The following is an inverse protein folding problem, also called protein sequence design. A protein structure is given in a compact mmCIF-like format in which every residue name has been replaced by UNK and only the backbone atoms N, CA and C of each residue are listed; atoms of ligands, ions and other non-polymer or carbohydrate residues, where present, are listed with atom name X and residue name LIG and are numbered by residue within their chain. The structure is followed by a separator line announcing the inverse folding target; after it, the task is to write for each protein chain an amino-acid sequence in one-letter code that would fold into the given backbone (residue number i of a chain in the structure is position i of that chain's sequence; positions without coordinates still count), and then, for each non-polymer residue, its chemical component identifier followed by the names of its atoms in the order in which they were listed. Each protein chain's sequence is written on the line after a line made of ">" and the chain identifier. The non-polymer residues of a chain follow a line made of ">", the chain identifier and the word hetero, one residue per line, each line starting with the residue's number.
data_IF_219853169365
#
_entry.id   IF_219853169365
#
_cell.length_a   1.000
_cell.length_b   1.000
_cell.length_c   1.000
_cell.angle_alpha   90.00
_cell.angle_beta   90.00
_cell.angle_gamma   90.00
#
_symmetry.space_group_name_H-M   'P 1'
#
loop_
_entity.id
_entity.type
_entity.pdbx_description
1 polymer ?
#
# COMPACT_ATOMS: atom_id res chain seq x y z
N UNK A 1 -13.41 7.26 -1.97
CA UNK A 1 -12.36 7.22 -2.65
C UNK A 1 -11.71 8.70 -2.73
N UNK A 2 -10.15 8.33 -2.51
CA UNK A 2 -9.29 9.36 -2.47
C UNK A 2 -9.48 10.04 -4.07
N UNK A 3 -9.89 11.60 -3.72
CA UNK A 3 -10.06 12.04 -5.57
C UNK A 3 -8.40 12.68 -5.29
N UNK A 4 -7.71 12.46 -4.29
CA UNK A 4 -5.88 12.53 -4.38
C UNK A 4 -4.71 11.66 -3.95
N UNK A 5 -4.24 11.53 -4.66
CA UNK A 5 -2.95 10.57 -4.32
C UNK A 5 -1.99 11.31 -3.19
N UNK A 6 -2.39 10.88 -1.80
CA UNK A 6 -1.27 11.64 -0.86
C UNK A 6 -0.49 10.86 -0.68
N UNK A 7 0.57 11.42 -1.17
CA UNK A 7 2.01 11.06 -1.36
C UNK A 7 2.89 11.55 -0.87
N UNK A 8 4.46 11.36 -0.22
CA UNK A 8 5.33 12.13 0.06
C UNK A 8 6.75 11.32 0.48
N UNK A 9 7.73 11.95 -0.49
CA UNK A 9 9.17 11.18 0.07
C UNK A 9 9.50 12.04 0.00
N UNK A 10 10.10 12.34 1.46
CA UNK A 10 11.37 13.43 2.14
C UNK A 10 12.26 12.47 3.18
N UNK A 11 13.27 13.40 1.70
CA UNK A 11 14.71 12.65 2.51
C UNK A 11 15.05 13.72 3.66
N UNK A 12 15.99 13.01 4.59
CA UNK A 12 15.92 12.94 6.11
C UNK A 12 17.52 13.42 6.24
N UNK A 13 17.58 14.63 5.81
CA UNK A 13 19.74 15.60 6.02
C UNK A 13 19.87 15.64 7.37
N UNK A 14 18.62 16.48 7.85
CA UNK A 14 18.53 17.50 9.65
C UNK A 14 17.16 17.65 9.96
N UNK A 15 17.65 18.57 11.10
CA UNK A 15 16.19 18.94 11.41
C UNK A 15 14.94 19.78 11.07
N UNK A 16 15.58 20.35 9.97
CA UNK A 16 15.06 21.37 8.87
C UNK A 16 13.85 20.07 8.18
N UNK A 17 14.89 19.05 7.45
CA UNK A 17 13.36 18.02 6.49
C UNK A 17 12.39 17.28 7.74
N UNK A 18 13.02 17.14 8.84
CA UNK A 18 12.37 16.48 9.59
C UNK A 18 11.23 17.71 10.45
N UNK A 19 11.17 18.64 10.45
CA UNK A 19 9.91 19.86 10.50
C UNK A 19 9.34 19.53 9.33
N UNK A 20 9.82 19.20 8.08
CA UNK A 20 8.89 19.02 6.67
C UNK A 20 8.29 18.09 6.65
N UNK A 21 8.87 17.02 7.08
CA UNK A 21 8.13 15.82 7.10
C UNK A 21 7.10 15.47 8.29
N UNK A 22 6.80 16.34 9.24
CA UNK A 22 5.97 15.90 10.28
C UNK A 22 4.75 17.42 9.59
N UNK A 23 5.42 18.12 9.41
CA UNK A 23 4.20 19.33 8.62
C UNK A 23 3.39 18.50 8.01
N UNK A 24 4.25 17.77 6.74
CA UNK A 24 3.10 16.88 5.77
C UNK A 24 2.55 16.00 6.22
N UNK A 25 2.61 15.44 7.10
CA UNK A 25 2.16 13.95 8.09
C UNK A 25 1.01 14.69 8.27
N UNK A 26 1.23 15.90 8.97
CA UNK A 26 -0.41 16.71 9.90
C UNK A 26 -1.31 17.29 8.81
N UNK A 27 -0.95 17.26 7.49
CA UNK A 27 -1.32 17.90 6.60
C UNK A 27 -2.21 16.48 6.14
N UNK A 28 -1.83 15.64 5.60
CA UNK A 28 -2.53 14.10 5.21
C UNK A 28 -2.86 13.88 5.88
N UNK A 29 -3.22 13.63 7.48
CA UNK A 29 -3.77 13.56 8.64
C UNK A 29 -5.41 14.24 8.35
N UNK A 30 -4.94 15.26 7.73
CA UNK A 30 -6.24 16.62 7.99
C UNK A 30 -6.91 16.30 6.63
N UNK A 31 -6.51 16.10 5.60
CA UNK A 31 -6.76 15.74 4.26
C UNK A 31 -7.70 14.58 4.35
N UNK A 32 -7.65 13.62 4.81
CA UNK A 32 -8.24 12.69 5.39
C UNK A 32 -9.49 12.44 6.58
N UNK A 33 -9.40 13.10 6.74
CA UNK A 33 -10.05 13.90 7.79
C UNK A 33 -10.42 13.68 9.27
N UNK A 34 -8.93 12.95 9.86
CA UNK A 34 -8.78 12.80 11.12
C UNK A 34 -8.66 13.53 12.04
N UNK A 35 -9.36 12.88 13.51
CA UNK A 35 -9.45 13.52 14.35
C UNK A 35 -8.32 14.80 15.08
N UNK A 36 -8.53 16.01 15.68
CA UNK A 36 -7.28 16.59 15.52
C UNK A 36 -6.34 15.81 16.94
N UNK A 37 -7.07 14.93 17.71
CA UNK A 37 -6.17 14.08 18.45
C UNK A 37 -4.97 13.40 17.79
N UNK A 38 -5.76 12.70 16.48
CA UNK A 38 -5.04 11.47 15.87
C UNK A 38 -4.01 12.18 15.00
N UNK A 39 -4.56 13.48 14.52
CA UNK A 39 -3.41 14.28 13.55
C UNK A 39 -2.33 14.28 14.33
N UNK A 40 -2.59 15.09 15.86
CA UNK A 40 -0.96 15.22 16.59
C UNK A 40 -0.21 14.31 16.80
N UNK A 41 -0.80 12.96 17.11
CA UNK A 41 -0.14 11.60 17.16
C UNK A 41 0.61 11.04 16.10
N UNK A 42 -0.30 11.15 14.54
CA UNK A 42 0.62 11.21 13.14
C UNK A 42 1.49 12.24 13.11
N UNK A 43 1.64 13.29 13.47
CA UNK A 43 2.24 14.23 13.71
C UNK A 43 4.12 13.88 14.54
N UNK A 44 3.21 13.14 15.55
CA UNK A 44 4.24 13.07 16.71
C UNK A 44 5.52 11.80 16.67
N UNK A 45 3.95 10.42 15.49
CA UNK A 45 5.06 9.60 15.18
C UNK A 45 5.88 9.90 14.18
N UNK A 46 5.79 10.78 13.05
CA UNK A 46 6.72 10.95 12.06
C UNK A 46 7.55 11.89 13.04
N UNK A 47 7.60 12.41 13.89
CA UNK A 47 8.85 13.46 14.63
C UNK A 47 9.97 12.17 14.75
N UNK A 48 9.23 10.97 16.05
CA UNK A 48 9.88 10.54 16.79
C UNK A 48 11.31 9.43 15.16
N UNK A 49 10.11 9.10 14.23
CA UNK A 49 11.11 8.30 12.81
C UNK A 49 11.85 8.95 12.28
N UNK A 50 11.36 10.38 11.76
CA UNK A 50 12.58 11.58 11.72
C UNK A 50 13.68 11.79 12.55
N UNK A 51 13.34 12.05 13.46
CA UNK A 51 14.23 12.34 14.34
C UNK A 51 15.64 11.08 14.49
N UNK A 52 14.98 9.80 14.94
CA UNK A 52 15.84 8.58 14.81
C UNK A 52 17.05 8.77 13.65
N UNK A 53 16.28 9.41 12.22
CA UNK A 53 17.21 9.19 11.00
C UNK A 53 18.30 10.58 11.58
N UNK A 54 18.14 11.56 11.85
CA UNK A 54 19.05 12.77 12.24
C UNK A 54 19.90 12.17 13.56
N UNK A 55 19.93 11.58 14.65
CA UNK A 55 20.50 11.29 15.72
C UNK A 55 21.48 10.19 15.32
N UNK A 56 21.47 9.75 14.62
CA UNK A 56 21.56 8.03 14.20
C UNK A 56 23.05 8.41 12.82
N UNK A 57 22.70 9.57 12.46
CA UNK A 57 24.01 9.91 11.44
C UNK A 57 23.54 9.04 10.20
N UNK A 58 21.95 8.52 9.91
CA UNK A 58 21.57 7.52 8.98
C UNK A 58 21.78 7.88 7.42
N UNK A 59 22.30 6.92 6.89
CA UNK A 59 23.04 6.93 5.34
C UNK A 59 21.57 7.01 4.46
N UNK A 60 21.42 8.24 3.91
CA UNK A 60 20.26 8.38 3.26
C UNK A 60 18.70 8.06 3.35
N UNK A 61 18.78 8.37 5.01
CA UNK A 61 17.76 8.01 5.34
C UNK A 61 15.98 8.86 4.60
N UNK A 62 15.15 8.52 4.74
CA UNK A 62 14.10 9.20 3.76
C UNK A 62 12.42 8.54 4.89
N UNK A 63 11.66 9.58 5.11
CA UNK A 63 10.45 9.45 5.55
C UNK A 63 9.69 9.03 3.86
N UNK A 64 8.53 8.18 4.32
CA UNK A 64 7.61 8.02 3.08
C UNK A 64 5.99 8.41 3.98
N UNK A 65 5.39 9.32 3.17
CA UNK A 65 4.27 9.33 3.45
C UNK A 65 3.36 8.92 2.63
N UNK A 66 2.24 7.94 2.96
CA UNK A 66 0.97 7.87 1.89
C UNK A 66 -0.19 7.62 2.51
N UNK A 67 -1.03 8.32 2.29
CA UNK A 67 -2.54 7.95 2.31
C UNK A 67 -3.52 7.04 1.67
N UNK A 68 -4.23 6.39 2.12
CA UNK A 68 -5.20 5.30 1.28
C UNK A 68 -6.42 5.31 1.91
N UNK A 69 -7.29 4.47 1.21
CA UNK A 69 -8.16 3.80 1.81
C UNK A 69 -8.44 2.54 2.17
N UNK A 70 -8.78 1.90 2.88
CA UNK A 70 -8.90 -0.02 3.62
C UNK A 70 -10.72 0.12 3.62
N UNK A 71 -11.30 -0.27 2.69
CA UNK A 71 -12.88 -0.53 2.47
C UNK A 71 -13.16 0.89 3.07
N UNK A 72 -13.03 1.94 2.67
CA UNK A 72 -13.48 3.27 2.83
C UNK A 72 -13.00 3.74 4.42
N UNK A 73 -12.14 3.20 5.46
CA UNK A 73 -11.36 3.72 6.72
C UNK A 73 -10.72 4.42 5.43
N UNK A 74 -10.14 5.70 6.01
CA UNK A 74 -9.04 6.29 5.87
C UNK A 74 -7.70 5.81 6.48
N UNK A 75 -6.97 5.40 6.20
CA UNK A 75 -5.76 5.03 6.48
C UNK A 75 -3.62 5.97 6.44
N UNK A 76 -3.04 6.50 7.38
CA UNK A 76 -2.50 6.92 6.91
C UNK A 76 -1.10 6.18 7.48
N UNK A 77 0.06 6.03 5.89
CA UNK A 77 1.18 4.65 5.89
C UNK A 77 2.20 6.04 6.87
N UNK A 78 3.30 6.15 7.35
CA UNK A 78 4.20 6.82 8.15
C UNK A 78 5.21 5.53 8.04
N UNK A 79 6.45 5.68 6.70
CA UNK A 79 7.47 4.96 6.89
C UNK A 79 8.46 5.29 6.94
N UNK A 80 9.13 4.85 7.86
CA UNK A 80 10.94 5.84 7.59
C UNK A 80 11.77 4.27 7.18
N UNK A 81 12.80 4.81 6.41
CA UNK A 81 13.59 4.10 5.36
C UNK A 81 14.61 4.43 5.18
N UNK A 82 16.11 3.38 5.80
CA UNK A 82 17.27 3.56 5.81
C UNK A 82 18.10 2.48 5.21
N UNK A 83 18.75 3.11 4.78
CA UNK A 83 20.64 2.14 3.89
C UNK A 83 21.64 2.26 5.06
N UNK A 84 21.36 2.50 6.20
CA UNK A 84 22.28 2.66 7.45
C UNK A 84 22.82 0.92 7.76
N UNK A 85 23.54 0.73 8.56
CA UNK A 85 24.20 -0.42 9.22
C UNK A 85 22.54 -1.83 9.30
N UNK A 86 21.50 -1.50 9.54
CA UNK A 86 20.31 -2.19 10.07
C UNK A 86 20.64 -2.23 11.61
N UNK A 87 19.95 -2.45 12.55
CA UNK A 87 19.80 -2.64 13.95
C UNK A 87 18.21 -3.96 14.12
N UNK A 88 18.83 -4.61 15.83
CA UNK A 88 18.08 -5.43 16.22
C UNK A 88 16.75 -4.87 16.68
N UNK A 89 15.61 -4.79 16.32
CA UNK A 89 14.06 -4.33 16.75
C UNK A 89 14.04 -4.42 17.96
N UNK A 90 14.55 -5.70 18.83
CA UNK A 90 14.61 -5.91 19.95
C UNK A 90 14.97 -5.11 20.70
N UNK A 91 16.12 -4.41 20.56
CA UNK A 91 17.04 -3.76 21.27
C UNK A 91 16.65 -2.47 21.45
N UNK A 92 15.83 -2.04 20.38
CA UNK A 92 15.07 -0.47 19.93
C UNK A 92 13.76 -0.57 20.56
N UNK A 93 12.77 -1.52 21.00
CA UNK A 93 11.87 -1.50 22.02
C UNK A 93 11.92 -2.09 23.06
N UNK A 94 13.51 -2.10 23.48
CA UNK A 94 13.18 -2.16 24.69
C UNK A 94 13.17 -0.70 25.61
N UNK A 95 11.78 -0.97 26.47
CA UNK A 95 12.03 0.35 27.36
C UNK A 95 13.32 0.57 28.29
N UNK A 96 13.98 1.77 27.66
CA UNK A 96 14.65 1.95 28.84
C UNK A 96 14.47 3.10 29.04
N UNK A 97 13.83 3.09 30.45
CA UNK A 97 13.59 3.93 31.24
C UNK A 97 14.48 5.23 31.40
N UNK A 98 14.50 6.46 30.42
CA UNK A 98 14.66 7.25 30.76
C UNK A 98 16.51 7.46 31.48
N UNK A 99 17.47 7.08 30.50
CA UNK A 99 18.70 7.92 31.11
C UNK A 99 19.03 8.15 29.70
N UNK A 100 19.30 10.15 30.43
CA UNK A 100 19.47 11.02 29.66
C UNK A 100 20.91 10.61 28.89
N UNK A 101 20.87 11.10 27.20
CA UNK A 101 22.34 10.76 26.51
C UNK A 101 22.25 9.59 25.45
N UNK A 102 21.17 8.31 25.21
CA UNK A 102 21.18 7.01 24.57
C UNK A 102 20.36 6.79 23.63
N UNK A 103 19.28 8.05 23.42
CA UNK A 103 17.66 7.48 22.93
C UNK A 103 17.47 6.76 21.85
N UNK A 104 17.50 5.49 21.62
CA UNK A 104 17.12 4.54 20.89
C UNK A 104 15.18 4.06 21.11
N UNK A 105 15.19 4.15 22.26
CA UNK A 105 14.12 3.26 23.53
C UNK A 105 12.74 4.45 23.84
N UNK A 106 12.98 5.70 23.66
CA UNK A 106 12.10 6.28 24.08
C UNK A 106 11.04 6.99 22.65
N UNK A 107 11.91 7.02 21.89
CA UNK A 107 11.04 7.16 20.62
C UNK A 107 10.58 6.09 19.67
N UNK A 108 10.77 4.98 19.55
CA UNK A 108 10.32 3.77 19.38
C UNK A 108 8.88 3.16 20.14
N UNK A 109 8.86 3.43 21.58
CA UNK A 109 7.80 2.91 22.74
C UNK A 109 6.57 4.33 21.85
N UNK A 110 7.23 5.21 21.24
CA UNK A 110 6.42 6.05 21.38
C UNK A 110 5.39 5.76 20.13
N UNK A 111 6.24 5.87 18.69
CA UNK A 111 5.49 4.89 18.00
C UNK A 111 5.10 4.19 17.99
N UNK A 112 5.35 2.64 18.73
CA UNK A 112 4.52 1.43 18.56
C UNK A 112 3.28 2.20 19.71
N UNK A 113 3.26 2.81 20.54
CA UNK A 113 1.97 3.03 21.54
C UNK A 113 0.64 3.83 20.59
N UNK A 114 1.79 4.83 19.78
CA UNK A 114 0.62 5.82 18.95
C UNK A 114 0.23 5.46 17.19
N UNK A 115 0.90 4.19 16.92
CA UNK A 115 0.35 3.73 15.62
C UNK A 115 -0.68 2.74 15.80
N UNK A 116 -1.49 2.33 15.28
CA UNK A 116 -2.86 0.86 15.19
C UNK A 116 -2.00 -0.09 14.72
N UNK A 117 -0.37 0.18 14.19
CA UNK A 117 0.25 -1.44 13.61
C UNK A 117 1.54 -0.30 13.35
N UNK A 118 2.56 -1.21 13.61
CA UNK A 118 4.10 -1.22 13.41
C UNK A 118 5.10 -2.47 13.00
N UNK A 119 4.74 -2.35 11.82
CA UNK A 119 5.99 -3.14 11.12
C UNK A 119 7.44 -2.77 10.71
N UNK A 120 8.45 -3.94 11.18
CA UNK A 120 9.59 -3.40 11.33
C UNK A 120 9.92 -4.47 10.24
N UNK A 121 10.90 -3.76 9.46
CA UNK A 121 12.07 -5.16 9.08
C UNK A 121 13.72 -4.32 9.31
N UNK A 122 14.23 -5.00 9.30
CA UNK A 122 16.30 -5.00 9.26
C UNK A 122 16.65 -6.26 8.97
N UNK A 123 17.91 -5.43 7.87
CA UNK A 123 18.17 -6.93 7.20
C UNK A 123 18.98 -7.68 8.35
N UNK A 124 19.31 -6.88 9.38
CA UNK A 124 20.17 -7.47 10.18
C UNK A 124 19.69 -8.85 11.07
N UNK A 125 18.14 -8.62 10.97
CA UNK A 125 17.41 -10.21 11.34
C UNK A 125 17.15 -11.01 10.32
N UNK A 126 16.72 -10.68 9.07
CA UNK A 126 16.93 -11.24 7.75
C UNK A 126 17.87 -11.05 6.78
N UNK A 127 18.81 -11.25 6.44
CA UNK A 127 19.44 -11.24 5.85
C UNK A 127 19.49 -12.08 4.41
N UNK A 128 18.60 -12.96 4.27
CA UNK A 128 18.39 -13.56 3.23
C UNK A 128 17.30 -13.01 2.33
N UNK A 129 16.57 -11.49 3.22
CA UNK A 129 15.83 -10.98 2.64
C UNK A 129 16.25 -9.87 1.32
N UNK A 130 15.86 -10.05 0.32
CA UNK A 130 16.60 -8.75 -0.67
C UNK A 130 15.96 -7.69 -0.21
N UNK A 131 16.68 -6.23 0.10
CA UNK A 131 16.23 -5.35 0.30
C UNK A 131 16.38 -3.72 -0.50
N UNK A 132 16.16 -2.75 -1.00
CA UNK A 132 16.76 -1.77 -1.44
C UNK A 132 17.25 -0.76 0.37
N UNK A 133 16.71 -1.14 1.18
CA UNK A 133 16.99 -0.65 2.53
C UNK A 133 17.26 -1.84 3.53
N UNK A 134 17.84 -1.63 4.10
CA UNK A 134 18.47 -1.90 5.46
C UNK A 134 17.91 -2.28 6.64
N UNK A 135 17.38 -1.22 6.91
CA UNK A 135 15.93 -1.11 8.07
C UNK A 135 14.61 -0.47 7.24
N UNK A 136 13.42 -0.92 7.37
CA UNK A 136 12.24 -0.15 7.58
C UNK A 136 11.38 -0.31 8.45
N UNK A 137 11.06 0.92 9.08
CA UNK A 137 9.91 0.77 10.24
C UNK A 137 8.80 1.82 9.75
N UNK A 138 7.75 0.84 9.49
CA UNK A 138 6.27 1.56 8.91
C UNK A 138 5.02 1.16 9.99
N UNK A 139 4.64 2.73 9.95
CA UNK A 139 3.31 2.81 10.92
C UNK A 139 2.27 3.06 10.39
N UNK A 140 1.11 2.50 10.66
CA UNK A 140 -0.19 2.47 9.90
C UNK A 140 -1.16 3.13 10.84
N UNK A 141 -2.05 4.19 10.76
CA UNK A 141 -2.45 5.21 11.31
C UNK A 141 -3.73 5.20 10.97
N UNK A 142 -5.08 4.93 11.38
CA UNK A 142 -6.67 5.08 11.48
C UNK A 142 -6.75 6.86 11.78
N UNK A 143 -8.16 6.53 11.16
CA UNK A 143 -8.79 8.57 12.07
C UNK A 143 -9.22 7.98 13.33
N UNK A 144 -9.53 7.09 13.89
CA UNK A 144 -9.54 7.25 15.14
C UNK A 144 -9.21 6.01 15.86
N UNK A 145 -8.98 5.59 16.96
CA UNK A 145 -9.25 4.38 17.86
C UNK A 145 -10.01 3.12 17.96
N UNK A 146 -11.24 3.45 16.73
CA UNK A 146 -12.52 2.49 16.46
C UNK A 146 -12.09 1.68 15.48
N UNK A 147 -12.13 2.64 14.83
CA UNK A 147 -12.00 2.22 13.04
C UNK A 147 -10.41 1.10 12.87
N UNK A 148 -9.71 1.35 14.23
CA UNK A 148 -8.70 0.33 14.55
C UNK A 148 -8.99 -0.92 14.37
N UNK A 149 -10.06 -1.53 14.97
CA UNK A 149 -9.76 -3.09 14.68
C UNK A 149 -10.17 -3.41 13.72
N UNK A 150 -10.84 -2.61 12.38
CA UNK A 150 -11.27 -3.06 11.20
C UNK A 150 -9.80 -3.06 10.34
N UNK A 151 -8.83 -1.49 10.57
CA UNK A 151 -7.61 -1.49 9.88
C UNK A 151 -6.58 -2.31 10.62
N UNK A 152 -6.91 -3.32 11.64
CA UNK A 152 -5.75 -4.27 12.49
C UNK A 152 -6.59 -5.56 11.32
N UNK A 153 -7.87 -5.88 11.13
CA UNK A 153 -8.47 -6.55 10.40
C UNK A 153 -7.66 -6.60 8.51
N UNK A 154 -7.91 -5.62 8.27
CA UNK A 154 -8.13 -5.06 6.70
C UNK A 154 -6.09 -4.83 6.54
N UNK A 155 -5.48 -3.97 7.28
CA UNK A 155 -4.22 -3.49 6.82
C UNK A 155 -3.22 -4.34 7.08
N UNK A 156 -3.57 -5.13 8.27
CA UNK A 156 -2.36 -5.87 8.31
C UNK A 156 -2.08 -7.27 7.10
N UNK A 157 -3.12 -7.12 6.26
CA UNK A 157 -3.32 -8.08 4.96
C UNK A 157 -3.24 -7.32 3.64
N UNK A 158 -3.30 -5.53 3.64
CA UNK A 158 -3.28 -4.49 2.81
C UNK A 158 -2.11 -3.83 2.80
N UNK A 159 -1.11 -3.12 1.62
CA UNK A 159 -0.58 -1.73 1.33
C UNK A 159 -0.67 -1.29 0.22
N UNK A 160 -1.16 -0.32 0.28
CA UNK A 160 -1.41 0.85 -0.98
C UNK A 160 -0.37 1.85 -1.05
N UNK A 161 0.56 1.59 -1.66
CA UNK A 161 1.12 3.00 -2.42
C UNK A 161 0.69 3.55 -3.75
N UNK A 162 0.30 4.72 -3.65
CA UNK A 162 0.26 5.62 -4.83
C UNK A 162 1.34 7.08 -5.49
N UNK A 163 1.87 7.20 -6.79
CA UNK A 163 1.85 8.37 -7.06
C UNK A 163 1.74 8.88 -7.94
N UNK A 164 1.11 10.07 -8.11
CA UNK A 164 0.48 11.16 -9.24
C UNK A 164 1.73 12.03 -9.59
N UNK A 165 1.79 11.48 -10.94
CA UNK A 165 2.61 11.92 -11.95
C UNK A 165 2.85 13.87 -11.44
N UNK A 166 3.87 14.30 -11.45
CA UNK A 166 4.07 15.58 -11.04
C UNK A 166 4.20 15.97 -9.45
N UNK A 167 3.70 14.95 -8.72
CA UNK A 167 4.14 14.85 -7.56
C UNK A 167 2.88 15.71 -6.75
N UNK A 168 2.02 16.68 -7.45
CA UNK A 168 0.90 17.52 -6.86
C UNK A 168 -0.39 16.34 -6.73
N UNK A 169 -0.47 16.07 -5.59
CA UNK A 169 -1.81 15.28 -4.89
C UNK A 169 -3.27 15.53 -5.53
N UNK A 170 -3.53 15.80 -6.73
CA UNK A 170 -5.04 16.11 -6.94
C UNK A 170 -4.94 15.67 -8.28
N UNK A 171 -5.67 14.45 -8.54
CA UNK A 171 -6.25 13.94 -9.73
C UNK A 171 -4.99 12.93 -10.84
N UNK A 172 -5.18 11.26 -9.77
CA UNK A 172 -4.09 10.71 -10.61
C UNK A 172 -5.29 9.98 -11.56
N UNK A 173 -4.87 9.15 -12.45
CA UNK A 173 -5.76 8.40 -13.54
C UNK A 173 -5.65 7.08 -12.70
N UNK A 174 -4.49 6.34 -11.73
CA UNK A 174 -4.74 5.63 -11.00
C UNK A 174 -5.34 5.28 -10.22
N UNK A 175 -6.16 4.13 -9.52
CA UNK A 175 -7.42 4.03 -8.66
C UNK A 175 -6.84 2.14 -8.43
N UNK A 176 -7.04 1.99 -6.98
CA UNK A 176 -6.78 1.08 -5.84
C UNK A 176 -8.38 0.79 -5.34
N UNK A 177 -9.19 0.23 -5.64
CA UNK A 177 -10.46 -0.30 -4.88
C UNK A 177 -10.52 -1.15 -3.86
N UNK A 178 -10.61 -1.65 -2.58
CA UNK A 178 -10.90 -3.11 -1.93
C UNK A 178 -11.96 -3.01 -1.03
N UNK A 179 -12.34 -3.89 -1.51
CA UNK A 179 -14.20 -4.22 -0.78
C UNK A 179 -13.94 -5.76 -0.16
N UNK A 180 -14.63 -5.71 0.98
CA UNK A 180 -14.65 -6.76 1.81
C UNK A 180 -15.37 -7.32 2.59
N UNK A 181 -15.77 -8.39 3.17
CA UNK A 181 -16.63 -9.34 4.03
C UNK A 181 -16.41 -10.04 4.87
N UNK A 182 -16.62 -11.09 5.67
CA UNK A 182 -16.55 -12.04 6.64
C UNK A 182 -15.95 -13.39 5.46
N UNK A 183 -16.25 -13.40 4.54
CA UNK A 183 -16.08 -14.33 3.45
C UNK A 183 -15.13 -14.11 2.12
N UNK A 184 -15.44 -12.92 1.52
CA UNK A 184 -14.74 -12.32 0.22
C UNK A 184 -13.81 -10.91 0.79
N UNK A 185 -12.77 -11.04 0.08
CA UNK A 185 -12.15 -9.66 -0.38
C UNK A 185 -11.76 -10.11 -2.28
N UNK A 186 -12.38 -8.82 -2.58
CA UNK A 186 -12.13 -8.00 -3.76
C UNK A 186 -11.61 -6.86 -3.89
N UNK A 187 -10.35 -7.27 -4.78
CA UNK A 187 -9.27 -5.92 -4.97
C UNK A 187 -9.10 -5.23 -6.51
N UNK A 188 -9.44 -4.25 -6.91
CA UNK A 188 -9.14 -3.84 -8.00
C UNK A 188 -8.53 -2.85 -8.31
N UNK A 189 -7.29 -3.22 -9.43
CA UNK A 189 -6.23 -2.00 -9.68
C UNK A 189 -6.96 -1.19 -11.00
N UNK A 190 -6.64 -0.17 -11.26
CA UNK A 190 -7.51 0.61 -12.22
C UNK A 190 -6.05 1.64 -12.61
N UNK A 191 -5.87 1.53 -13.97
CA UNK A 191 -5.25 2.64 -14.77
C UNK A 191 -5.50 3.01 -15.86
N UNK A 192 -6.13 4.59 -16.04
CA UNK A 192 -7.43 5.17 -16.38
C UNK A 192 -6.89 5.89 -17.53
N UNK A 193 -7.02 6.38 -18.73
CA UNK A 193 -6.08 6.69 -19.71
C UNK A 193 -6.74 8.07 -19.83
N UNK A 194 -5.59 9.15 -19.72
CA UNK A 194 -5.32 10.63 -19.72
C UNK A 194 -4.30 10.72 -18.49
N UNK A 195 -4.81 12.28 -18.01
CA UNK A 195 -4.07 12.99 -17.21
C UNK A 195 -5.28 14.04 -16.59
N UNK A 196 -4.81 13.86 -14.85
CA UNK A 196 -5.74 15.03 -14.38
C UNK A 196 -6.95 14.65 -13.75
N UNK A 197 -7.95 15.41 -13.96
CA UNK A 197 -9.36 15.16 -13.29
C UNK A 197 -9.92 14.01 -14.11
N UNK A 198 -9.55 14.63 -15.46
CA UNK A 198 -10.31 13.28 -16.64
C UNK A 198 -10.03 11.91 -16.57
N UNK A 199 -9.09 11.29 -16.04
CA UNK A 199 -8.74 10.07 -16.34
C UNK A 199 -9.66 9.48 -14.05
N UNK A 200 -9.00 10.82 -13.32
CA UNK A 200 -9.59 10.17 -12.24
C UNK A 200 -11.02 10.10 -12.35
N UNK A 201 -11.82 10.85 -12.80
CA UNK A 201 -13.53 10.63 -13.53
C UNK A 201 -13.92 9.43 -14.21
N UNK A 202 -12.71 8.76 -14.62
CA UNK A 202 -12.72 7.31 -15.12
C UNK A 202 -12.84 6.49 -14.12
N UNK A 203 -11.91 6.53 -13.32
CA UNK A 203 -11.31 6.01 -12.33
C UNK A 203 -12.84 5.33 -10.69
N UNK A 204 -13.26 6.65 -11.11
CA UNK A 204 -14.51 7.06 -10.25
C UNK A 204 -15.76 6.23 -10.75
N UNK A 205 -15.84 5.80 -12.44
CA UNK A 205 -16.52 5.18 -13.02
C UNK A 205 -16.29 3.33 -12.54
N UNK A 206 -15.60 3.49 -12.77
CA UNK A 206 -14.92 1.95 -12.67
C UNK A 206 -15.52 1.59 -10.96
N UNK A 207 -15.19 2.33 -10.22
CA UNK A 207 -15.62 1.66 -9.15
C UNK A 207 -16.78 1.90 -8.40
N UNK A 208 -17.79 3.29 -9.19
CA UNK A 208 -19.05 2.91 -8.98
C UNK A 208 -19.45 2.11 -9.66
N UNK A 209 -19.38 1.11 -10.37
CA UNK A 209 -19.78 -0.06 -11.18
C UNK A 209 -19.25 -0.79 -10.66
N UNK A 210 -18.41 -1.01 -9.83
CA UNK A 210 -17.73 -2.45 -8.70
C UNK A 210 -18.73 -2.81 -7.70
N UNK A 211 -19.05 -1.22 -6.99
CA UNK A 211 -19.70 -1.19 -5.73
C UNK A 211 -21.32 -1.09 -5.82
N UNK A 212 -22.04 -1.67 -7.08
CA UNK A 212 -23.19 -2.27 -7.32
C UNK A 212 -23.46 -3.61 -7.69
N UNK A 213 -22.30 -4.29 -7.80
CA UNK A 213 -22.55 -5.67 -7.80
C UNK A 213 -21.70 -6.26 -6.74
N UNK A 214 -22.38 -7.32 -6.50
CA UNK A 214 -21.84 -8.04 -4.91
C UNK A 214 -20.90 -8.99 -5.00
N UNK A 215 -19.83 -8.74 -3.95
CA UNK A 215 -18.42 -8.89 -3.23
C UNK A 215 -18.44 -10.48 -4.62
N UNK A 216 -18.94 -11.33 -4.20
CA UNK A 216 -18.97 -12.88 -4.84
C UNK A 216 -19.32 -12.84 -6.39
N UNK A 217 -19.75 -11.96 -7.57
CA UNK A 217 -19.20 -11.51 -8.37
C UNK A 217 -18.02 -12.21 -9.19
N UNK A 218 -17.88 -12.79 -9.96
CA UNK A 218 -16.46 -13.18 -10.64
C UNK A 218 -15.68 -11.84 -11.74
N UNK A 219 -14.63 -11.81 -11.05
CA UNK A 219 -13.83 -10.95 -12.10
C UNK A 219 -14.02 -10.42 -13.35
N UNK A 220 -14.15 -11.67 -13.98
CA UNK A 220 -14.28 -11.73 -15.41
C UNK A 220 -15.53 -10.98 -15.94
N UNK A 221 -16.75 -11.65 -15.10
CA UNK A 221 -18.22 -10.62 -15.83
C UNK A 221 -18.38 -9.19 -14.88
N UNK A 222 -17.58 -8.70 -13.86
CA UNK A 222 -17.38 -7.44 -13.43
C UNK A 222 -16.70 -6.83 -14.72
N UNK A 223 -15.68 -7.63 -15.65
CA UNK A 223 -14.70 -6.43 -16.22
C UNK A 223 -15.70 -6.29 -17.65
N UNK A 224 -16.73 -7.12 -17.60
CA UNK A 224 -18.12 -6.94 -19.13
C UNK A 224 -18.50 -5.90 -18.44
N UNK A 225 -18.97 -5.98 -16.98
CA UNK A 225 -19.78 -4.45 -16.94
C UNK A 225 -19.15 -3.02 -16.54
N UNK A 226 -18.36 -3.01 -16.48
CA UNK A 226 -17.44 -2.29 -16.23
C UNK A 226 -16.87 -1.90 -17.94
N UNK A 227 -16.43 -2.41 -18.75
CA UNK A 227 -16.56 -2.11 -20.13
C UNK A 227 -17.75 -1.41 -20.78
N UNK A 228 -19.12 -1.96 -20.45
CA UNK A 228 -20.57 -1.16 -20.50
C UNK A 228 -20.35 0.09 -19.82
N UNK A 229 -19.94 0.28 -18.47
CA UNK A 229 -19.79 1.40 -18.09
C UNK A 229 -19.07 2.47 -18.68
N UNK A 230 -17.91 2.18 -19.12
CA UNK A 230 -17.24 2.78 -19.26
C UNK A 230 -16.90 3.14 -21.28
N UNK A 231 -18.13 2.96 -21.56
CA UNK A 231 -18.71 3.21 -22.87
C UNK A 231 -18.43 4.92 -23.36
N UNK A 232 -18.06 4.93 -24.20
CA UNK A 232 -17.54 6.63 -24.75
C UNK A 232 -16.93 7.39 -23.44
N UNK A 233 -16.07 6.54 -23.11
CA UNK A 233 -14.97 7.36 -22.11
C UNK A 233 -13.63 6.86 -22.99
N UNK A 234 -12.84 7.56 -22.41
CA UNK A 234 -11.16 7.03 -22.77
C UNK A 234 -10.87 5.95 -22.15
N UNK A 235 -11.17 5.10 -21.54
CA UNK A 235 -11.14 3.66 -21.12
C UNK A 235 -10.27 3.85 -19.97
N UNK A 236 -9.90 2.65 -19.88
CA UNK A 236 -8.75 2.32 -18.09
C UNK A 236 -8.35 0.76 -18.66
N UNK A 237 -7.00 0.69 -18.42
CA UNK A 237 -6.68 -1.00 -17.83
C UNK A 237 -7.38 -1.07 -16.59
N UNK A 238 -7.97 -1.99 -16.33
CA UNK A 238 -8.19 -2.79 -14.93
C UNK A 238 -8.06 -3.93 -15.03
N UNK A 239 -7.78 -4.19 -13.58
CA UNK A 239 -7.83 -5.79 -13.03
C UNK A 239 -8.02 -5.94 -12.04
N UNK A 240 -8.48 -7.55 -11.74
CA UNK A 240 -9.30 -7.43 -10.23
C UNK A 240 -9.52 -8.36 -10.12
N UNK A 241 -9.40 -9.30 -8.56
CA UNK A 241 -8.99 -10.17 -7.94
C UNK A 241 -10.11 -10.68 -7.03
N UNK A 242 -10.65 -11.53 -6.97
CA UNK A 242 -11.51 -12.39 -5.47
C UNK A 242 -11.17 -13.31 -5.02
N UNK A 243 -11.05 -12.95 -3.86
CA UNK A 243 -10.46 -13.98 -2.50
C UNK A 243 -11.63 -14.61 -2.14
N UNK A 244 -12.47 -16.07 -2.06
CA UNK A 244 -13.29 -16.72 -1.43
C UNK A 244 -12.27 -17.47 -0.63
N UNK A 245 -12.23 -16.46 1.01
CA UNK A 245 -11.63 -17.03 2.41
C UNK A 245 -12.46 -18.61 2.60
N UNK A 246 -13.56 -18.80 2.53
CA UNK A 246 -14.02 -20.12 3.08
C UNK A 246 -13.52 -20.93 1.67
N UNK A 247 -13.56 -20.72 0.75
CA UNK A 247 -13.12 -21.74 -0.62
C UNK A 247 -12.03 -22.42 -0.06
N UNK A 248 -10.82 -20.83 -0.23
CA UNK A 248 -9.22 -20.96 -0.34
C UNK A 248 -9.14 -20.77 -1.77
N UNK A 249 -10.13 -20.03 -2.36
CA UNK A 249 -10.49 -19.67 -4.06
C UNK A 249 -9.87 -18.38 -4.36
N UNK A 250 -8.77 -18.25 -5.39
CA UNK A 250 -8.17 -16.75 -5.77
C UNK A 250 -8.93 -17.11 -7.44
N UNK A 251 -9.93 -15.67 -7.51
CA UNK A 251 -10.24 -15.70 -8.99
C UNK A 251 -9.84 -13.92 -9.45
N UNK A 252 -9.10 -14.53 -10.66
CA UNK A 252 -8.17 -13.40 -11.29
C UNK A 252 -8.78 -12.96 -12.62
N UNK A 253 -9.14 -11.76 -13.36
CA UNK A 253 -9.16 -11.53 -14.61
C UNK A 253 -8.87 -9.78 -14.67
N UNK A 254 -8.18 -9.73 -15.67
CA UNK A 254 -7.77 -8.39 -16.05
C UNK A 254 -7.57 -7.85 -17.67
N UNK A 255 -7.97 -6.56 -18.03
CA UNK A 255 -7.59 -6.06 -19.27
C UNK A 255 -6.70 -4.74 -19.46
N UNK A 256 -5.31 -5.25 -20.14
CA UNK A 256 -4.39 -4.13 -20.24
C UNK A 256 -3.06 -4.33 -19.86
N UNK A 257 -2.72 -3.61 -19.15
CA UNK A 257 -1.23 -3.70 -18.80
C UNK A 257 -1.04 -3.62 -17.16
N UNK A 258 -1.84 -3.80 -16.58
CA UNK A 258 -1.91 -3.64 -14.90
C UNK A 258 -0.87 -5.44 -14.73
N UNK A 259 0.01 -4.98 -13.86
CA UNK A 259 1.08 -6.51 -13.28
C UNK A 259 0.61 -6.94 -12.36
N UNK A 260 0.38 -8.26 -12.22
CA UNK A 260 -0.06 -8.93 -11.12
C UNK A 260 0.86 -9.98 -10.83
N UNK A 261 1.58 -10.61 -9.76
CA UNK A 261 2.70 -10.97 -9.45
C UNK A 261 1.77 -11.56 -8.02
N UNK A 262 1.75 -12.84 -8.02
CA UNK A 262 1.20 -13.89 -7.28
C UNK A 262 2.44 -15.41 -6.66
N UNK A 263 2.48 -14.89 -5.14
CA UNK A 263 3.03 -15.92 -4.38
C UNK A 263 1.90 -17.01 -4.06
N UNK A 264 1.75 -18.01 -4.49
CA UNK A 264 0.61 -18.90 -4.41
C UNK A 264 1.41 -20.20 -3.45
N UNK A 265 1.32 -20.36 -2.35
CA UNK A 265 1.60 -21.25 -1.14
C UNK A 265 2.95 -21.83 -1.40
N UNK A 266 4.04 -20.37 -1.95
CA UNK A 266 5.44 -20.84 -1.82
C UNK A 266 5.49 -20.60 -3.37
N UNK A 267 4.38 -20.84 -4.78
CA UNK A 267 5.17 -20.64 -6.20
C UNK A 267 5.07 -18.99 -6.62
N UNK A 268 5.84 -19.11 -7.32
CA UNK A 268 5.67 -17.45 -8.14
C UNK A 268 5.15 -17.64 -9.29
N UNK A 269 3.88 -16.94 -9.17
CA UNK A 269 3.40 -16.94 -10.62
C UNK A 269 3.19 -15.17 -11.06
N UNK A 270 3.23 -15.05 -12.19
CA UNK A 270 3.19 -13.39 -12.93
C UNK A 270 2.01 -14.17 -13.88
N UNK A 271 0.98 -12.97 -13.95
CA UNK A 271 -0.07 -12.90 -14.63
C UNK A 271 0.19 -11.94 -15.75
N UNK A 272 -0.21 -12.52 -16.98
CA UNK A 272 -0.63 -11.30 -18.19
C UNK A 272 -1.80 -10.89 -18.54
N UNK A 273 -2.13 -9.83 -18.01
CA UNK A 273 -3.62 -9.26 -18.57
C UNK A 273 -3.59 -9.46 -20.21
N UNK A 274 -5.18 -9.77 -20.58
CA UNK A 274 -4.97 -10.03 -22.54
C UNK A 274 -5.22 -7.91 -22.43
N UNK A 275 -4.16 -7.83 -23.62
CA UNK A 275 -3.91 -6.70 -24.30
C UNK A 275 -4.81 -5.82 -24.40
N UNK A 276 -5.01 -4.94 -24.28
CA UNK A 276 -6.27 -3.83 -24.42
C UNK A 276 -6.95 -2.75 -23.07
N UNK A 277 -8.11 -1.90 -23.73
CA UNK A 277 -8.65 -1.03 -22.76
C UNK A 277 -10.16 -1.13 -22.95
N UNK A 278 -10.69 -1.10 -21.32
CA UNK A 278 -12.10 -1.33 -21.00
C UNK A 278 -12.64 0.17 -21.50
N UNK A 279 -13.59 -0.03 -22.16
CA UNK A 279 -14.64 1.38 -23.27
C UNK A 279 -14.57 1.51 -24.62
N UNK A 280 -13.43 0.92 -25.02
CA UNK A 280 -12.92 0.61 -26.34
C UNK A 280 -13.35 -0.41 -27.23
N UNK A 281 -13.22 -1.69 -26.67
CA UNK A 281 -13.49 -2.90 -27.45
C UNK A 281 -14.46 -3.47 -27.07
N UNK A 282 -15.39 -3.59 -28.37
CA UNK A 282 -16.48 -4.82 -27.86
C UNK A 282 -15.78 -6.10 -27.36
N UNK A 283 -15.65 -6.58 -26.26
CA UNK A 283 -15.22 -7.72 -25.77
C UNK A 283 -16.64 -8.86 -26.07
N UNK A 284 -16.13 -10.01 -26.78
CA UNK A 284 -17.08 -10.89 -27.13
C UNK A 284 -17.26 -11.82 -25.67
N UNK A 285 -16.12 -11.51 -24.91
CA UNK A 285 -16.25 -12.18 -23.29
C UNK A 285 -15.07 -12.58 -22.86
N UNK A 286 -14.88 -11.63 -21.82
CA UNK A 286 -13.60 -11.81 -20.77
C UNK A 286 -13.37 -13.20 -19.98
N UNK A 287 -12.30 -13.41 -20.36
CA UNK A 287 -11.71 -15.13 -19.24
C UNK A 287 -11.07 -14.52 -17.86
N UNK A 288 -11.11 -15.36 -17.04
CA UNK A 288 -10.65 -15.37 -15.92
C UNK A 288 -9.35 -16.26 -15.73
N UNK A 289 -8.66 -16.18 -14.67
CA UNK A 289 -7.83 -17.71 -13.86
C UNK A 289 -8.51 -17.93 -12.65
N UNK A 290 -8.44 -19.35 -12.41
CA UNK A 290 -8.67 -19.82 -10.43
C UNK A 290 -7.39 -20.01 -10.16
N UNK A 291 -7.33 -19.69 -8.65
CA UNK A 291 -6.09 -20.82 -8.35
C UNK A 291 -6.65 -21.19 -6.87
N UNK A 292 -6.29 -22.42 -6.74
CA UNK A 292 -6.66 -23.01 -5.32
C UNK A 292 -5.75 -22.69 -4.28
N UNK A 293 -6.15 -22.18 -3.37
CA UNK A 293 -4.69 -21.52 -2.63
C UNK A 293 -5.26 -22.43 -0.97
N UNK A 294 -4.18 -23.10 -0.54
CA UNK A 294 -4.24 -23.94 0.43
C UNK A 294 -3.03 -23.51 2.06
N UNK A 295 -2.54 -22.72 2.07
CA UNK A 295 -1.76 -22.19 2.56
C UNK A 295 -1.55 -20.71 2.91
N UNK A 296 -1.18 -20.37 2.00
CA UNK A 296 -1.75 -18.85 1.70
C UNK A 296 -1.18 -18.43 0.03
N UNK A 297 -2.00 -17.17 0.14
CA UNK A 297 -1.40 -16.44 -1.13
C UNK A 297 -0.85 -14.66 -0.56
N UNK A 298 0.37 -14.44 -1.73
CA UNK A 298 -0.01 -12.89 -2.09
C UNK A 298 0.32 -12.79 -2.86
N UNK A 299 -0.46 -11.59 -3.00
CA UNK A 299 -0.64 -10.46 -4.31
C UNK A 299 -0.01 -9.40 -4.41
N UNK A 300 0.77 -9.00 -4.68
CA UNK A 300 1.55 -7.29 -5.74
C UNK A 300 0.88 -6.95 -6.93
N UNK A 301 0.16 -5.79 -7.14
CA UNK A 301 -0.36 -5.70 -8.69
C UNK A 301 0.05 -4.31 -8.15
N UNK A 302 0.82 -3.82 -9.48
CA UNK A 302 1.53 -2.37 -10.06
C UNK A 302 0.64 -1.66 -11.50
N UNK A 303 1.09 -0.78 -11.64
CA UNK A 303 0.73 0.12 -12.55
C UNK A 303 2.01 -0.35 -13.77
N UNK A 304 2.35 0.55 -14.86
CA UNK A 304 3.05 0.66 -16.02
C UNK A 304 4.22 2.14 -15.20
N UNK A 305 4.04 2.54 -14.18
CA UNK A 305 4.25 4.20 -13.87
C UNK A 305 5.81 3.40 -12.74
N UNK A 306 5.83 2.05 -12.23
CA UNK A 306 6.53 1.45 -11.78
C UNK A 306 7.61 0.68 -12.05
N UNK A 307 8.73 0.50 -11.89
CA UNK A 307 9.79 -0.67 -12.92
C UNK A 307 9.40 -1.88 -12.51
N UNK A 308 9.59 -2.46 -13.46
CA UNK A 308 9.11 -4.19 -13.52
C UNK A 308 9.30 -4.69 -12.04
N UNK A 309 8.71 -5.31 -11.24
CA UNK A 309 8.96 -6.65 -10.34
C UNK A 309 8.80 -7.69 -10.13
N UNK A 310 10.11 -8.50 -10.30
CA UNK A 310 10.93 -9.21 -11.05
C UNK A 310 10.44 -10.70 -10.06
N UNK A 311 10.14 -10.29 -8.58
CA UNK A 311 10.32 -11.68 -7.33
C UNK A 311 9.85 -10.88 -6.42
N UNK A 312 8.78 -11.66 -5.63
CA UNK A 312 8.10 -11.70 -4.21
C UNK A 312 8.73 -12.25 -3.37
N UNK A 313 9.03 -11.49 -2.25
CA UNK A 313 9.28 -12.35 -1.08
C UNK A 313 8.42 -13.76 -0.86
N UNK A 314 8.85 -14.77 -1.05
CA UNK A 314 8.08 -16.55 -0.41
C UNK A 314 7.88 -15.75 1.05
N UNK A 315 8.38 -15.33 1.72
CA UNK A 315 8.28 -15.10 3.46
C UNK A 315 6.82 -14.25 3.70
N UNK A 316 5.83 -15.60 4.04
CA UNK A 316 4.69 -14.86 4.64
C UNK A 316 4.73 -14.04 5.84
N UNK A 317 5.71 -14.07 6.62
CA UNK A 317 5.64 -13.79 8.16
C UNK A 317 6.28 -11.87 7.74
N UNK A 318 6.79 -11.37 6.51
CA UNK A 318 7.13 -9.95 6.10
C UNK A 318 5.58 -9.45 5.88
N UNK A 319 5.38 -8.33 6.78
CA UNK A 319 3.97 -7.29 6.27
C UNK A 319 4.01 -7.02 5.21
N UNK A 320 2.73 -6.78 4.56
CA UNK A 320 2.46 -6.36 2.69
C UNK A 320 3.26 -4.86 3.03
N UNK A 321 3.03 -4.05 3.84
CA UNK A 321 3.46 -2.71 4.03
C UNK A 321 4.76 -2.61 3.76
N UNK A 322 5.46 -3.24 4.53
CA UNK A 322 7.17 -3.65 4.26
C UNK A 322 7.44 -4.27 3.01
N UNK A 323 6.84 -4.94 2.32
CA UNK A 323 7.13 -5.69 0.87
C UNK A 323 6.50 -4.40 -0.29
N UNK A 324 5.29 -3.59 0.24
CA UNK A 324 5.41 -2.61 -0.58
C UNK A 324 6.18 -0.97 -0.59
N UNK A 325 7.20 -1.43 0.91
CA UNK A 325 8.31 -0.19 0.86
C UNK A 325 9.71 -0.83 0.17
N UNK A 326 9.26 -2.06 -0.44
CA UNK A 326 10.61 -2.78 -0.53
C UNK A 326 10.39 -2.49 -2.06
N UNK A 327 9.10 -2.49 -2.87
CA UNK A 327 8.86 -2.73 -3.96
C UNK A 327 8.64 -1.63 -4.90
N UNK A 328 7.95 -0.56 -4.50
CA UNK A 328 7.79 0.43 -4.51
C UNK A 328 8.60 1.18 -5.25
N UNK A 329 9.10 1.66 -6.33
CA UNK A 329 10.07 2.13 -7.05
C UNK A 329 9.89 2.78 -8.33
N UNK A 330 8.71 3.64 -8.45
CA UNK A 330 8.72 4.80 -9.13
C UNK A 330 9.67 4.75 -10.57
N UNK A 331 9.17 5.11 -11.80
CA UNK A 331 10.06 5.42 -12.89
C UNK A 331 10.68 6.48 -12.65
N UNK A 332 11.70 6.78 -13.19
CA UNK A 332 12.74 7.96 -13.04
C UNK A 332 13.26 8.54 -14.10
N UNK A 333 13.23 9.31 -14.98
CA UNK A 333 11.83 10.21 -14.65
C UNK A 333 10.18 10.31 -14.50
N UNK A 334 9.72 10.72 -13.56
CA UNK A 334 8.28 10.19 -13.54
C UNK A 334 7.67 10.77 -14.74
N UNK A 335 6.73 9.58 -15.57
CA UNK A 335 6.36 10.05 -16.81
C UNK A 335 4.69 9.74 -16.56
N UNK A 336 4.19 8.69 -15.53
CA UNK A 336 2.80 8.27 -15.47
C UNK A 336 2.15 8.69 -13.63
N UNK A 337 1.19 8.16 -13.58
CA UNK A 337 0.97 7.99 -12.05
C UNK A 337 1.89 6.42 -11.94
N UNK A 338 1.75 5.85 -10.53
CA UNK A 338 2.58 5.00 -10.46
C UNK A 338 2.19 4.10 -9.03
N UNK A 339 1.60 3.15 -9.12
CA UNK A 339 0.67 2.12 -7.77
C UNK A 339 1.23 1.15 -7.61
N UNK A 340 0.93 0.66 -6.56
CA UNK A 340 1.25 -1.11 -6.01
C UNK A 340 0.92 -0.49 -4.88
N UNK A 341 -0.40 -2.13 -5.24
CA UNK A 341 -0.86 -2.46 -3.90
C UNK A 341 -0.35 -3.95 -3.56
N UNK A 342 -0.04 -4.10 -2.42
CA UNK A 342 0.17 -5.46 -2.00
C UNK A 342 -0.66 -6.12 -0.96
N UNK A 343 -0.98 -7.59 -0.94
CA UNK A 343 -2.46 -8.17 0.22
C UNK A 343 -1.57 -9.58 0.23
N UNK A 344 -1.74 -10.02 1.16
CA UNK A 344 -1.94 -11.33 2.01
C UNK A 344 -2.31 -12.14 2.31
N UNK A 345 -3.23 -13.17 2.77
CA UNK A 345 -3.62 -14.01 3.39
C UNK A 345 -3.19 -15.37 3.65
N UNK A 346 -3.45 -16.59 4.55
CA UNK A 346 -3.97 -15.43 5.96
C UNK A 346 -2.59 -14.50 6.10
N UNK A 347 -2.95 -13.54 7.27
CA UNK A 347 -1.77 -12.84 8.00
C UNK A 347 -1.16 -13.20 8.64
N UNK A 348 -0.06 -13.24 8.20
CA UNK A 348 1.30 -14.45 8.89
C UNK A 348 1.79 -13.57 9.63
N UNK A 349 1.99 -12.27 9.36
CA UNK A 349 3.21 -10.96 9.82
C UNK A 349 3.14 -11.17 11.54
N UNK A 350 4.11 -11.36 12.22
CA UNK A 350 4.87 -11.44 13.45
C UNK A 350 5.09 -10.65 13.85
N UNK A 351 4.97 -8.95 13.80
CA UNK A 351 5.46 -8.06 14.09
C UNK A 351 4.02 -7.62 15.58
N UNK A 352 4.12 -8.39 16.20
CA UNK A 352 3.33 -8.37 17.48
C UNK A 352 4.13 -7.65 18.40
N UNK A 353 4.73 -6.48 18.47
CA UNK A 353 5.69 -5.87 19.75
C UNK A 353 4.31 -5.32 20.95
N UNK A 354 4.31 -6.55 22.17
CA UNK A 354 3.19 -6.18 22.87
C UNK A 354 4.19 -5.69 24.33
#
# INVERSE_FOLDING_TARGET
>A
MLPSCLFADIPIENMASATVARRVAGEFAMLLGFQQSRQAEAVLVTSELAHNHVMHHTVQGLIRLSGFYASSIPCLSISSLDQGPGFDPAVGMQHRKNIAGCGLGAGMGTVLRLSDRLDIFSHMIRPEVQSPYETIISALLGPDREANEEIIRIGGSLAILSQCRGGSGWGGGDGVHVQQDGRYTRIAMVDSLGLGQGASDITGRVVAELDRHALFWPPANLLEEVEFALAKTNGAAVHVLLFDHVKGLLSSAGIGNITTLISLDGEFIEETDSPGILGHAKWRKITGQEYKVLSGVRVSMHTDGQRSITDLSADFTLAPLVIAQMLFAPLIPQRDDATLVTWQWPEKSTNHYT
#
